data_IF_791047268384
#
_entry.id   IF_791047268384
#
_cell.length_a   1.000
_cell.length_b   1.000
_cell.length_c   1.000
_cell.angle_alpha   90.00
_cell.angle_beta   90.00
_cell.angle_gamma   90.00
#
_symmetry.space_group_name_H-M   'P 1'
#
loop_
_entity.id
_entity.type
_entity.pdbx_description
1 polymer ?
#
# COMPACT_ATOMS: atom_id res chain seq x y z
N UNK A 1 -5.17 36.25 16.91
CA UNK A 1 -4.21 35.34 16.48
C UNK A 1 -3.89 35.35 15.43
N UNK A 2 -2.32 35.63 15.29
CA UNK A 2 -1.38 35.68 14.48
C UNK A 2 -1.76 33.53 14.09
N UNK A 3 -2.03 33.75 12.76
CA UNK A 3 -1.98 32.21 12.17
C UNK A 3 -0.46 31.99 11.84
N UNK A 4 -0.10 31.18 12.48
CA UNK A 4 1.23 30.46 12.28
C UNK A 4 0.82 29.11 12.27
N UNK A 5 1.25 28.76 10.80
CA UNK A 5 0.58 27.43 10.25
C UNK A 5 1.74 26.55 10.48
N UNK A 6 1.23 25.29 11.16
CA UNK A 6 2.13 24.42 11.78
C UNK A 6 2.72 23.36 10.69
N UNK A 7 4.09 22.94 10.60
CA UNK A 7 4.52 22.18 9.59
C UNK A 7 4.43 21.11 10.36
N UNK A 8 3.51 20.04 9.27
CA UNK A 8 2.98 18.61 9.93
C UNK A 8 3.87 18.07 8.82
N UNK A 9 4.46 18.13 7.82
CA UNK A 9 5.03 17.16 7.08
C UNK A 9 5.42 17.62 5.75
N UNK A 10 7.32 17.03 5.30
CA UNK A 10 7.63 17.69 4.35
C UNK A 10 7.36 17.73 2.78
N UNK A 11 8.03 18.79 2.15
CA UNK A 11 7.29 18.56 0.77
C UNK A 11 7.40 17.05 -0.04
N UNK A 12 8.97 16.56 0.23
CA UNK A 12 9.63 15.37 -0.37
C UNK A 12 8.63 13.92 -0.36
N UNK A 13 8.07 14.19 1.02
CA UNK A 13 7.21 13.31 1.62
C UNK A 13 5.67 12.96 1.39
N UNK A 14 5.18 14.56 0.62
CA UNK A 14 4.10 14.86 0.42
C UNK A 14 4.07 14.32 -1.20
N UNK A 15 4.92 14.57 -1.68
CA UNK A 15 5.28 14.35 -3.34
C UNK A 15 5.24 12.51 -3.27
N UNK A 16 6.19 12.08 -2.52
CA UNK A 16 6.27 10.81 -3.01
C UNK A 16 4.93 10.17 -2.06
N UNK A 17 3.75 10.51 -1.47
CA UNK A 17 2.63 9.83 -1.05
C UNK A 17 1.97 10.03 -2.54
N UNK A 18 1.65 11.08 -3.24
CA UNK A 18 0.80 11.56 -4.75
C UNK A 18 1.45 10.45 -5.92
N UNK A 19 2.22 9.92 -5.95
CA UNK A 19 3.56 9.37 -6.49
C UNK A 19 2.54 8.17 -6.52
N UNK A 20 2.97 7.47 -5.09
CA UNK A 20 2.62 6.19 -4.49
C UNK A 20 1.09 6.29 -5.17
N UNK A 21 -0.04 7.01 -4.58
CA UNK A 21 -1.06 7.19 -4.88
C UNK A 21 -1.70 6.83 -6.16
N UNK A 22 -1.19 7.51 -6.97
CA UNK A 22 -1.12 7.17 -9.02
C UNK A 22 -0.70 5.95 -8.73
N UNK A 23 0.58 5.06 -8.50
CA UNK A 23 1.20 3.76 -8.85
C UNK A 23 0.36 3.16 -8.66
N UNK A 24 -0.30 2.99 -7.56
CA UNK A 24 -1.59 2.43 -6.89
C UNK A 24 -2.56 2.28 -7.84
N UNK A 25 -3.34 3.00 -8.15
CA UNK A 25 -4.43 3.10 -8.64
C UNK A 25 -4.25 2.26 -10.42
N UNK A 26 -3.16 2.76 -11.43
CA UNK A 26 -2.79 1.83 -11.99
C UNK A 26 -2.58 0.77 -11.66
N UNK A 27 -2.14 0.41 -10.61
CA UNK A 27 -1.98 -1.09 -10.58
C UNK A 27 -2.87 -1.62 -10.18
N UNK A 28 -3.52 -1.19 -9.42
CA UNK A 28 -4.87 -1.95 -9.54
C UNK A 28 -6.06 -2.38 -10.54
N UNK A 29 -5.67 -1.22 -10.90
CA UNK A 29 -6.88 -1.17 -11.96
C UNK A 29 -6.25 -2.42 -13.42
N UNK A 30 -5.29 -2.48 -13.54
CA UNK A 30 -4.46 -3.18 -14.14
C UNK A 30 -4.31 -4.43 -14.00
N UNK A 31 -4.33 -4.80 -12.49
CA UNK A 31 -4.06 -5.96 -12.24
C UNK A 31 -5.53 -6.35 -12.06
N UNK A 32 -6.34 -5.78 -11.74
CA UNK A 32 -8.05 -6.70 -11.70
C UNK A 32 -8.07 -6.65 -13.59
N UNK A 33 -7.51 -6.07 -14.18
CA UNK A 33 -8.18 -6.09 -15.79
C UNK A 33 -6.76 -7.19 -16.52
N UNK A 34 -5.89 -7.88 -16.01
CA UNK A 34 -5.12 -8.99 -15.94
C UNK A 34 -5.79 -10.52 -15.28
N UNK A 35 -6.19 -10.40 -14.33
CA UNK A 35 -6.90 -11.43 -13.62
C UNK A 35 -8.27 -11.76 -14.58
N UNK A 36 -8.48 -12.32 -15.35
CA UNK A 36 -9.34 -12.77 -16.35
C UNK A 36 -10.22 -14.13 -16.38
N UNK A 37 -9.60 -15.27 -16.11
CA UNK A 37 -10.10 -16.76 -15.62
C UNK A 37 -11.66 -16.58 -15.24
N UNK A 38 -12.60 -17.20 -15.73
CA UNK A 38 -13.95 -17.17 -14.93
C UNK A 38 -13.92 -17.51 -13.18
N UNK A 39 -12.88 -18.65 -12.54
CA UNK A 39 -13.04 -18.90 -11.44
C UNK A 39 -11.71 -18.66 -10.56
N UNK A 40 -11.42 -16.46 -11.02
CA UNK A 40 -10.07 -16.32 -10.26
C UNK A 40 -10.19 -14.64 -10.88
N UNK A 41 -11.03 -14.30 -11.50
CA UNK A 41 -11.15 -12.77 -11.92
C UNK A 41 -12.38 -12.65 -10.95
N UNK A 42 -11.96 -11.31 -9.97
CA UNK A 42 -11.96 -10.58 -8.54
C UNK A 42 -12.85 -9.42 -9.73
N UNK A 43 -13.20 -8.53 -10.51
CA UNK A 43 -13.83 -8.19 -10.95
C UNK A 43 -14.89 -8.96 -12.25
N UNK A 44 -16.12 -7.76 -12.37
CA UNK A 44 -17.10 -8.62 -13.69
C UNK A 44 -16.10 -8.82 -15.01
N UNK A 45 -16.79 -9.57 -15.32
CA UNK A 45 -15.42 -9.86 -16.89
C UNK A 45 -15.85 -8.54 -17.76
N UNK A 46 -16.51 -7.84 -18.13
CA UNK A 46 -16.24 -6.41 -18.45
C UNK A 46 -15.46 -5.88 -18.27
N UNK A 47 -14.86 -5.88 -17.65
CA UNK A 47 -13.48 -4.90 -16.68
C UNK A 47 -11.57 -5.52 -17.30
N UNK A 48 -11.60 -6.93 -17.04
CA UNK A 48 -10.69 -7.26 -17.97
C UNK A 48 -10.91 -7.35 -19.57
N UNK A 49 -11.76 -7.08 -20.17
CA UNK A 49 -12.15 -7.23 -21.75
C UNK A 49 -12.15 -5.64 -21.98
N UNK A 50 -12.37 -4.66 -21.08
CA UNK A 50 -12.13 -3.56 -21.08
C UNK A 50 -10.77 -3.39 -21.54
N UNK A 51 -9.77 -3.46 -20.29
CA UNK A 51 -8.79 -3.07 -19.93
C UNK A 51 -7.49 -4.15 -21.14
N UNK A 52 -8.00 -4.98 -21.31
CA UNK A 52 -7.13 -5.92 -22.58
C UNK A 52 -7.44 -5.32 -23.99
N UNK A 53 -8.72 -4.62 -24.35
CA UNK A 53 -9.31 -4.10 -25.13
C UNK A 53 -8.17 -3.00 -25.43
N UNK A 54 -8.49 -1.98 -24.33
CA UNK A 54 -7.40 -0.92 -24.38
C UNK A 54 -5.95 -0.67 -24.66
N UNK A 55 -5.38 -2.39 -23.90
CA UNK A 55 -3.99 -2.42 -24.28
C UNK A 55 -3.67 -3.24 -25.21
N UNK A 56 -4.53 -3.56 -26.36
CA UNK A 56 -4.59 -4.42 -27.25
C UNK A 56 -4.08 -6.15 -27.18
N UNK A 57 -4.03 -6.37 -25.74
CA UNK A 57 -3.87 -7.66 -25.07
C UNK A 57 -3.76 -7.63 -23.75
N UNK A 58 -3.79 -9.04 -23.00
CA UNK A 58 -3.44 -9.39 -22.10
C UNK A 58 -1.89 -9.24 -21.64
N UNK A 59 -1.28 -9.31 -23.02
CA UNK A 59 0.25 -9.26 -22.74
C UNK A 59 0.95 -8.02 -22.77
N UNK A 60 0.30 -6.96 -23.50
CA UNK A 60 0.44 -5.68 -22.97
C UNK A 60 0.31 -5.06 -21.82
N UNK A 61 -1.00 -5.38 -21.56
CA UNK A 61 -1.40 -5.36 -20.19
C UNK A 61 -0.76 -5.48 -19.35
N UNK A 62 -0.42 -7.10 -19.09
CA UNK A 62 0.62 -7.62 -18.02
C UNK A 62 2.01 -6.88 -18.24
N UNK A 63 2.54 -6.61 -19.09
CA UNK A 63 3.92 -5.76 -19.12
C UNK A 63 3.89 -4.30 -18.89
N UNK A 64 2.56 -3.91 -19.01
CA UNK A 64 2.47 -2.28 -18.43
C UNK A 64 2.28 -2.82 -17.04
N UNK A 65 1.66 -3.29 -16.34
CA UNK A 65 1.66 -3.30 -15.12
C UNK A 65 3.02 -3.72 -14.84
N UNK A 66 3.62 -4.68 -15.09
CA UNK A 66 5.10 -4.26 -14.57
C UNK A 66 6.14 -3.32 -14.37
N UNK A 67 6.03 -2.49 -15.99
CA UNK A 67 6.53 -1.56 -15.96
C UNK A 67 6.48 -0.68 -14.90
N UNK A 68 4.97 -0.22 -14.82
CA UNK A 68 4.42 0.66 -13.39
C UNK A 68 5.08 0.05 -12.22
N UNK A 69 5.21 -1.16 -12.10
CA UNK A 69 5.26 -1.67 -10.64
C UNK A 69 7.01 -2.05 -10.30
N UNK A 70 7.73 -2.11 -11.32
CA UNK A 70 9.20 -1.65 -11.53
C UNK A 70 9.52 -0.02 -11.12
N UNK A 71 9.05 0.69 -11.50
CA UNK A 71 8.98 2.18 -11.39
C UNK A 71 8.82 2.72 -10.18
N UNK A 72 7.52 2.26 -9.46
CA UNK A 72 7.30 2.33 -8.09
C UNK A 72 8.15 1.39 -7.42
N UNK A 73 8.88 0.40 -7.38
CA UNK A 73 9.89 -0.27 -6.94
C UNK A 73 10.72 0.87 -6.75
N UNK A 74 11.50 0.81 -7.78
CA UNK A 74 12.80 1.81 -8.11
C UNK A 74 12.78 2.88 -7.53
N UNK A 75 11.82 3.82 -7.92
CA UNK A 75 11.76 5.65 -6.89
C UNK A 75 11.58 4.97 -5.31
N UNK A 76 10.82 4.35 -5.17
CA UNK A 76 10.84 3.56 -3.43
C UNK A 76 11.85 3.50 -2.77
N UNK A 77 13.03 2.53 -3.95
CA UNK A 77 14.30 2.37 -3.26
C UNK A 77 14.82 2.96 -3.21
N UNK A 78 15.24 4.26 -4.52
CA UNK A 78 16.18 5.42 -4.37
C UNK A 78 15.47 6.58 -2.95
N UNK A 79 14.07 6.20 -2.78
CA UNK A 79 14.09 7.02 -2.03
C UNK A 79 14.20 6.99 -0.65
N UNK A 80 14.51 5.31 -0.23
CA UNK A 80 14.40 4.93 1.24
C UNK A 80 16.29 4.87 1.40
N UNK A 81 16.74 4.31 -0.10
CA UNK A 81 18.34 4.83 0.45
C UNK A 81 19.02 6.21 -0.07
N UNK A 82 18.49 7.30 -0.50
CA UNK A 82 18.71 8.74 -0.05
C UNK A 82 18.11 9.19 1.05
N UNK A 83 17.09 8.50 1.87
CA UNK A 83 16.51 9.32 3.01
C UNK A 83 16.05 8.64 4.05
N UNK A 84 16.99 7.41 4.25
CA UNK A 84 17.11 6.28 5.38
C UNK A 84 16.78 7.12 6.64
N UNK A 85 18.17 7.86 7.17
CA UNK A 85 17.99 8.44 8.43
C UNK A 85 17.16 10.01 8.60
N UNK A 86 16.77 10.34 7.63
CA UNK A 86 16.62 12.00 7.36
C UNK A 86 14.84 11.23 8.00
N UNK A 87 14.34 10.34 7.08
CA UNK A 87 12.61 10.64 6.50
C UNK A 87 12.52 9.08 7.48
N UNK A 88 12.66 7.85 6.59
CA UNK A 88 12.59 6.66 6.91
C UNK A 88 12.49 6.42 8.19
N UNK A 89 13.79 6.00 8.94
CA UNK A 89 13.30 5.24 10.28
C UNK A 89 13.07 6.40 11.20
N UNK A 90 12.78 7.48 10.93
CA UNK A 90 11.69 8.25 12.09
C UNK A 90 11.02 7.87 12.03
N UNK A 91 10.27 7.56 10.73
CA UNK A 91 8.58 7.07 10.47
C UNK A 91 8.33 5.96 10.85
N UNK A 92 9.42 4.95 10.47
CA UNK A 92 9.50 3.37 10.66
C UNK A 92 8.90 3.60 12.49
N UNK A 93 10.25 4.36 13.44
CA UNK A 93 10.06 4.22 14.59
C UNK A 93 8.93 4.64 15.55
N UNK A 94 8.03 5.21 14.35
CA UNK A 94 6.93 5.81 14.88
C UNK A 94 5.40 4.87 14.29
N UNK A 95 5.67 4.40 13.44
CA UNK A 95 4.33 3.19 12.61
C UNK A 95 4.86 1.54 13.20
N UNK A 96 5.77 1.81 13.31
CA UNK A 96 6.09 0.09 13.77
C UNK A 96 5.37 -0.51 14.82
N UNK A 97 4.20 -1.45 14.55
CA UNK A 97 3.80 -2.24 15.82
C UNK A 97 4.53 -3.76 15.58
N UNK A 98 5.59 -4.54 16.68
CA UNK A 98 6.07 -5.27 16.50
C UNK A 98 6.32 -6.61 17.24
N UNK A 99 4.93 -5.92 18.40
CA UNK A 99 4.83 -7.13 19.69
C UNK A 99 3.06 -7.16 19.49
N UNK A 100 2.72 -8.65 20.07
CA UNK A 100 1.50 -8.95 20.23
C UNK A 100 0.80 -7.76 20.77
N UNK A 101 1.12 -7.57 22.24
CA UNK A 101 0.82 -6.32 22.92
C UNK A 101 0.72 -5.04 22.37
N UNK A 102 1.44 -4.66 22.02
CA UNK A 102 1.38 -3.31 20.88
C UNK A 102 0.08 -3.20 19.59
N UNK A 103 -0.15 -4.68 18.97
CA UNK A 103 -0.99 -4.50 18.10
C UNK A 103 -2.38 -4.35 18.88
N UNK A 104 -2.99 -5.36 19.55
CA UNK A 104 -3.66 -5.37 20.72
C UNK A 104 -3.89 -4.06 21.20
N UNK A 105 -3.00 -3.12 22.10
CA UNK A 105 -3.62 -1.95 22.55
C UNK A 105 -3.65 -1.19 21.03
N UNK A 106 -3.38 -0.93 19.77
CA UNK A 106 -3.31 -0.35 18.99
C UNK A 106 -4.78 -0.51 18.35
N UNK A 107 -5.43 -2.01 17.99
CA UNK A 107 -6.39 -2.26 17.90
C UNK A 107 -8.00 -1.75 19.11
N UNK A 108 -7.27 -1.87 20.45
CA UNK A 108 -8.46 -1.40 21.07
C UNK A 108 -8.17 -0.45 21.21
N UNK A 109 -7.50 0.83 20.66
CA UNK A 109 -7.69 1.71 20.75
C UNK A 109 -8.22 2.27 19.28
N UNK A 110 -8.61 1.65 18.19
CA UNK A 110 -9.00 1.72 17.27
C UNK A 110 -10.50 1.46 17.13
N UNK A 111 -10.51 0.11 18.08
CA UNK A 111 -12.20 -0.12 18.34
C UNK A 111 -12.54 1.15 19.43
N UNK A 112 -12.15 1.75 20.27
CA UNK A 112 -12.91 2.59 21.40
C UNK A 112 -12.98 3.72 20.23
N UNK A 113 -11.81 4.27 19.52
CA UNK A 113 -12.20 5.27 18.26
C UNK A 113 -13.39 5.17 17.46
N UNK A 114 -13.39 3.98 16.60
CA UNK A 114 -14.74 4.11 15.71
C UNK A 114 -15.94 3.56 16.69
N UNK A 115 -16.21 3.20 17.67
CA UNK A 115 -17.21 3.02 18.78
C UNK A 115 -17.66 4.23 18.80
N UNK A 116 -17.07 5.32 19.15
CA UNK A 116 -17.46 6.69 19.54
C UNK A 116 -17.60 7.34 18.75
N UNK A 117 -17.61 6.99 17.48
CA UNK A 117 -18.60 7.52 15.94
C UNK A 117 -19.27 7.28 15.46
N UNK A 118 -19.99 5.51 16.32
CA UNK A 118 -21.17 5.55 16.16
C UNK A 118 -22.27 5.83 17.77
N UNK A 119 -21.50 6.37 18.10
CA UNK A 119 -21.97 6.91 19.84
C UNK A 119 -22.02 5.52 20.90
N UNK A 120 -21.62 4.38 20.69
CA UNK A 120 -20.80 3.50 21.47
C UNK A 120 -19.67 3.71 22.36
N UNK A 121 -19.61 3.03 23.70
CA UNK A 121 -19.03 3.12 24.75
C UNK A 121 -18.37 4.81 24.55
N UNK A 122 -19.59 5.44 25.12
CA UNK A 122 -18.95 6.75 25.40
C UNK A 122 -18.58 7.38 26.74
N UNK A 123 -18.51 6.09 27.83
CA UNK A 123 -18.29 5.93 29.37
C UNK A 123 -16.61 5.49 29.44
N UNK A 124 -15.99 5.53 28.28
CA UNK A 124 -14.42 4.88 28.20
C UNK A 124 -13.99 5.93 27.31
N UNK A 125 -12.90 6.27 28.52
CA UNK A 125 -11.86 7.82 27.53
C UNK A 125 -10.55 6.66 26.14
N UNK A 126 -11.15 7.95 25.66
CA UNK A 126 -10.09 7.70 23.89
C UNK A 126 -9.17 7.47 24.63
N UNK A 127 -8.44 6.48 24.06
CA UNK A 127 -6.84 5.99 24.24
C UNK A 127 -6.22 7.45 23.54
N UNK A 128 -4.97 8.15 24.62
CA UNK A 128 -3.99 8.82 24.42
C UNK A 128 -3.86 8.69 23.21
N UNK A 129 -3.54 9.45 21.75
CA UNK A 129 -3.01 9.54 20.22
C UNK A 129 -1.66 10.20 20.14
N UNK A 130 -0.96 9.82 19.66
CA UNK A 130 0.43 10.50 19.35
C UNK A 130 0.36 11.09 17.86
N UNK A 131 1.40 11.32 17.52
CA UNK A 131 1.29 11.36 16.20
C UNK A 131 0.66 10.49 14.96
N UNK A 132 0.66 9.90 15.52
CA UNK A 132 -0.27 8.79 14.26
C UNK A 132 -0.93 8.22 15.85
N UNK A 133 -2.18 7.61 15.21
CA UNK A 133 -3.07 7.24 16.02
C UNK A 133 -3.22 5.70 15.91
N UNK A 134 -3.93 4.52 16.93
CA UNK A 134 -3.93 3.23 16.78
C UNK A 134 -3.95 2.82 15.18
N UNK A 135 -4.80 3.11 14.74
CA UNK A 135 -5.76 2.62 13.54
C UNK A 135 -4.40 2.84 12.42
N UNK A 136 -3.97 4.14 12.37
CA UNK A 136 -3.03 4.76 11.45
C UNK A 136 -1.73 3.86 12.03
N UNK A 137 -1.38 3.47 12.90
CA UNK A 137 0.44 2.28 13.12
C UNK A 137 -0.13 1.11 12.68
N UNK A 138 -1.15 0.62 12.84
CA UNK A 138 -1.70 -1.07 11.93
C UNK A 138 -1.88 -1.16 11.10
N UNK A 139 -2.61 0.12 10.30
CA UNK A 139 -2.66 0.42 8.66
C UNK A 139 -1.10 0.58 7.83
N UNK A 140 -0.41 1.85 8.40
CA UNK A 140 1.17 1.87 8.15
C UNK A 140 1.27 0.39 8.24
N UNK A 141 1.38 -0.10 9.09
CA UNK A 141 2.36 -1.60 9.83
C UNK A 141 2.17 -2.39 8.62
N UNK A 142 0.81 -2.58 8.29
CA UNK A 142 0.23 -3.58 7.18
C UNK A 142 0.46 -3.23 5.72
N UNK A 143 0.62 -2.02 5.61
CA UNK A 143 1.00 -1.42 3.86
C UNK A 143 2.48 -1.64 3.83
N UNK A 144 3.56 -1.79 4.79
CA UNK A 144 4.87 -1.93 4.85
C UNK A 144 5.09 -3.18 4.51
N UNK A 145 4.15 -4.20 5.21
CA UNK A 145 4.33 -5.76 4.42
C UNK A 145 3.86 -6.34 3.43
N UNK A 146 2.85 -5.67 3.03
CA UNK A 146 2.20 -5.90 2.07
C UNK A 146 2.64 -5.91 0.81
N UNK A 147 3.48 -4.15 0.72
CA UNK A 147 4.05 -3.24 -0.25
C UNK A 147 5.25 -4.78 0.24
N UNK A 148 6.31 -5.22 0.89
CA UNK A 148 7.29 -5.64 0.48
C UNK A 148 6.97 -7.05 -0.37
N UNK A 149 5.79 -8.10 0.47
CA UNK A 149 5.58 -9.35 0.06
C UNK A 149 4.83 -9.30 -1.56
N UNK A 150 3.93 -7.70 -2.23
CA UNK A 150 3.54 -7.78 -3.21
C UNK A 150 4.55 -7.43 -4.13
N UNK A 151 5.75 -6.32 -4.10
CA UNK A 151 6.59 -6.55 -4.73
C UNK A 151 7.75 -7.70 -4.77
N UNK A 152 7.95 -8.62 -4.12
CA UNK A 152 8.56 -9.91 -4.32
C UNK A 152 8.00 -11.48 -4.83
N UNK A 153 6.29 -11.05 -4.67
CA UNK A 153 5.93 -12.08 -5.38
C UNK A 153 5.64 -11.23 -6.98
N UNK A 154 5.76 -10.08 -6.77
CA UNK A 154 5.22 -9.38 -8.59
C UNK A 154 6.31 -9.80 -9.44
N UNK A 155 7.49 -9.21 -8.72
CA UNK A 155 9.02 -9.51 -9.35
C UNK A 155 8.97 -11.05 -9.86
N UNK A 156 9.05 -11.97 -8.78
CA UNK A 156 9.30 -13.62 -9.14
C UNK A 156 8.09 -13.38 -10.39
N UNK A 157 6.99 -13.55 -10.38
CA UNK A 157 5.77 -13.98 -11.11
C UNK A 157 6.20 -13.44 -12.64
N UNK A 158 6.73 -11.74 -12.28
CA UNK A 158 6.79 -11.67 -13.89
C UNK A 158 8.42 -12.43 -14.78
N UNK A 159 9.77 -12.39 -13.51
CA UNK A 159 10.37 -12.91 -14.02
C UNK A 159 10.97 -14.40 -14.10
N UNK A 160 10.32 -14.87 -13.12
CA UNK A 160 10.70 -16.56 -13.04
C UNK A 160 10.16 -17.01 -14.78
N UNK A 161 9.06 -16.68 -15.23
CA UNK A 161 8.59 -17.91 -16.15
C UNK A 161 9.95 -17.16 -17.84
N UNK A 162 11.10 -16.78 -17.24
CA UNK A 162 11.95 -15.98 -18.49
C UNK A 162 13.46 -16.46 -18.12
N UNK A 163 13.05 -17.20 -16.40
CA UNK A 163 14.38 -18.05 -16.54
C UNK A 163 14.37 -19.68 -16.27
N UNK A 164 13.07 -19.98 -15.87
CA UNK A 164 12.34 -21.21 -14.78
C UNK A 164 11.63 -21.89 -15.83
N UNK A 165 12.00 -23.05 -16.51
CA UNK A 165 10.87 -23.51 -17.26
C UNK A 165 10.15 -23.98 -16.30
N UNK A 166 9.37 -23.42 -16.31
CA UNK A 166 7.71 -24.54 -15.57
C UNK A 166 7.05 -25.57 -16.85
N UNK A 167 6.99 -26.72 -15.92
CA UNK A 167 6.74 -27.99 -16.84
C UNK A 167 4.96 -27.77 -17.33
N UNK A 168 5.25 -27.70 -18.23
CA UNK A 168 3.62 -27.49 -19.12
C UNK A 168 3.29 -28.94 -19.04
N UNK A 169 2.18 -29.50 -17.55
CA UNK A 169 1.80 -30.35 -17.03
C UNK A 169 0.54 -30.49 -17.59
#
# INVERSE_FOLDING_TARGET
MNDTMVHVREKKTIRLHWFNALCWLLLILSGFGIISGDFVRVMPGFWPEFMQGLFGGNENLVLTHAIVGIIWMLIFALFILFNFTSVVLPFLKKVWIMSPIAAFKDTWSMVVTLAHLFGIMKNIPVPPQGRYNGAQRLLGTMIIFCSLLIAATGLYLFFAPMFLSFAET
#
